data_IF_497034563226
#
_entry.id   IF_497034563226
#
_cell.length_a   1.000
_cell.length_b   1.000
_cell.length_c   1.000
_cell.angle_alpha   90.00
_cell.angle_beta   90.00
_cell.angle_gamma   90.00
#
_symmetry.space_group_name_H-M   'P 1'
#
loop_
_entity.id
_entity.type
_entity.pdbx_description
1 polymer ?
#
# COMPACT_ATOMS: atom_id res chain seq x y z
N UNK A 1 -15.58 5.62 -12.83
CA UNK A 1 -15.27 6.78 -13.42
C UNK A 1 -14.19 7.44 -12.87
N UNK A 2 -12.75 7.62 -13.08
CA UNK A 2 -11.68 8.13 -12.14
C UNK A 2 -12.27 9.98 -12.81
N UNK A 3 -12.57 10.91 -11.80
CA UNK A 3 -12.52 12.17 -11.90
C UNK A 3 -11.46 12.43 -12.24
N UNK A 4 -10.95 13.55 -13.45
CA UNK A 4 -9.89 14.22 -13.43
C UNK A 4 -9.45 15.13 -12.33
N UNK A 5 -8.50 15.16 -11.31
CA UNK A 5 -8.86 16.50 -10.54
C UNK A 5 -7.51 17.35 -11.06
N UNK A 6 -7.87 18.48 -10.56
CA UNK A 6 -6.72 19.31 -10.76
C UNK A 6 -5.35 19.14 -11.06
N UNK A 7 -4.99 18.44 -10.05
CA UNK A 7 -2.79 18.38 -10.27
C UNK A 7 -3.23 17.44 -11.30
N UNK A 8 -4.23 16.48 -11.86
CA UNK A 8 -3.86 15.26 -12.73
C UNK A 8 -4.59 16.31 -14.19
N UNK A 9 -5.20 17.31 -13.88
CA UNK A 9 -5.65 18.33 -15.13
C UNK A 9 -4.26 19.16 -15.70
N UNK A 10 -3.63 19.55 -14.57
CA UNK A 10 -2.23 20.28 -15.03
C UNK A 10 -1.64 19.12 -15.66
N UNK A 11 -1.64 18.01 -15.47
CA UNK A 11 -0.40 17.30 -15.70
C UNK A 11 -0.75 16.96 -17.39
N UNK A 12 -2.16 16.98 -18.04
CA UNK A 12 -2.57 16.27 -18.63
C UNK A 12 -2.50 17.76 -19.90
N UNK A 13 -2.38 19.01 -19.09
CA UNK A 13 -2.45 20.25 -19.90
C UNK A 13 -1.04 20.15 -20.23
N UNK A 14 -0.18 19.75 -19.68
CA UNK A 14 1.79 20.19 -19.86
C UNK A 14 1.32 19.22 -21.23
N UNK A 15 1.20 17.60 -20.84
CA UNK A 15 1.41 17.21 -21.87
C UNK A 15 1.00 17.59 -23.29
N UNK A 16 -0.29 17.45 -23.46
CA UNK A 16 -1.05 18.58 -24.68
C UNK A 16 0.13 19.60 -25.28
N UNK A 17 0.67 20.49 -24.38
CA UNK A 17 1.62 21.68 -24.91
C UNK A 17 2.86 21.34 -25.10
N UNK A 18 3.13 19.75 -24.67
CA UNK A 18 4.01 19.41 -25.58
C UNK A 18 4.09 18.86 -27.00
N UNK A 19 3.03 18.01 -26.99
CA UNK A 19 2.56 17.72 -28.36
C UNK A 19 2.17 18.39 -29.26
N UNK A 20 1.97 19.80 -28.41
CA UNK A 20 1.36 21.02 -29.49
C UNK A 20 2.89 21.62 -30.10
N UNK A 21 4.16 21.78 -29.10
CA UNK A 21 4.78 22.10 -29.75
C UNK A 21 5.42 20.90 -30.32
N UNK A 22 5.66 19.61 -29.85
CA UNK A 22 5.76 18.80 -31.27
C UNK A 22 5.42 18.80 -32.82
N UNK A 23 4.29 19.23 -33.10
CA UNK A 23 3.19 19.19 -33.97
C UNK A 23 3.96 20.11 -34.74
N UNK A 24 4.29 21.84 -34.00
CA UNK A 24 5.03 22.90 -34.46
C UNK A 24 6.60 22.14 -35.03
N UNK A 25 7.33 21.81 -34.68
CA UNK A 25 8.50 21.76 -34.85
C UNK A 25 8.24 20.56 -35.89
N UNK A 26 7.73 19.46 -36.24
CA UNK A 26 7.76 18.27 -36.82
C UNK A 26 6.95 18.83 -38.31
N UNK A 27 5.65 19.41 -38.11
CA UNK A 27 5.02 19.73 -39.27
C UNK A 27 5.21 21.46 -40.03
N UNK A 28 5.55 22.22 -39.49
CA UNK A 28 5.41 23.52 -39.76
C UNK A 28 4.18 24.38 -39.15
N UNK A 29 2.66 23.65 -38.62
CA UNK A 29 2.11 24.31 -37.97
C UNK A 29 2.29 24.73 -36.72
N UNK A 30 1.55 25.86 -36.43
CA UNK A 30 1.61 26.34 -35.25
C UNK A 30 0.12 26.10 -34.62
N UNK A 31 -0.46 25.58 -34.04
CA UNK A 31 -1.60 25.03 -33.38
C UNK A 31 -1.64 26.44 -32.19
N UNK A 32 -1.54 27.59 -32.76
CA UNK A 32 -2.38 28.64 -31.74
C UNK A 32 -3.60 28.61 -31.03
N UNK A 33 -4.72 28.27 -31.98
CA UNK A 33 -5.91 28.13 -31.17
C UNK A 33 -6.18 27.34 -30.32
N UNK A 34 -5.22 25.99 -30.68
CA UNK A 34 -5.48 24.68 -29.57
C UNK A 34 -4.59 25.33 -28.02
N UNK A 35 -3.33 26.28 -28.50
CA UNK A 35 -2.60 26.78 -27.20
C UNK A 35 -3.63 27.28 -26.44
N UNK A 36 -4.46 28.53 -26.96
CA UNK A 36 -5.25 29.18 -26.67
C UNK A 36 -6.22 28.77 -25.89
N UNK A 37 -7.13 27.84 -26.41
CA UNK A 37 -7.77 26.89 -25.66
C UNK A 37 -7.30 26.21 -24.25
N UNK A 38 -5.62 25.81 -24.03
CA UNK A 38 -5.26 25.06 -23.03
C UNK A 38 -4.64 25.98 -22.16
N UNK A 39 -4.56 27.43 -22.42
CA UNK A 39 -4.25 28.39 -21.61
C UNK A 39 -6.10 28.80 -20.87
N UNK A 40 -7.02 29.08 -21.50
CA UNK A 40 -8.22 29.41 -20.93
C UNK A 40 -9.21 28.47 -20.03
N UNK A 41 -8.98 26.94 -21.00
CA UNK A 41 -10.18 26.12 -20.04
C UNK A 41 -9.45 24.95 -19.72
N UNK A 42 -7.83 25.03 -19.50
CA UNK A 42 -7.37 23.10 -19.96
C UNK A 42 -7.25 22.50 -20.41
N UNK A 43 -6.72 21.30 -20.12
CA UNK A 43 -6.38 20.34 -21.26
C UNK A 43 -7.26 18.82 -20.86
N UNK A 44 -8.58 19.35 -19.95
CA UNK A 44 -9.52 18.08 -20.04
C UNK A 44 -11.06 18.87 -20.26
N UNK A 45 -10.92 19.85 -20.14
CA UNK A 45 -12.29 20.62 -20.90
C UNK A 45 -11.79 20.39 -22.55
N UNK A 46 -10.49 21.55 -22.78
CA UNK A 46 -10.20 21.35 -23.87
C UNK A 46 -10.69 19.90 -24.80
N UNK A 47 -10.30 19.16 -24.07
CA UNK A 47 -10.20 18.04 -25.27
C UNK A 47 -11.70 17.20 -25.10
N UNK A 48 -12.54 17.48 -23.50
CA UNK A 48 -14.07 16.99 -23.77
C UNK A 48 -14.89 17.92 -25.08
N UNK A 49 -13.96 19.19 -25.12
CA UNK A 49 -15.18 20.05 -26.41
C UNK A 49 -14.83 19.72 -27.39
N UNK A 50 -13.43 19.13 -27.71
CA UNK A 50 -12.64 18.76 -29.15
C UNK A 50 -13.63 17.10 -29.48
N UNK A 51 -13.74 16.73 -28.43
CA UNK A 51 -14.30 14.86 -29.03
C UNK A 51 -15.63 15.60 -28.99
N UNK A 52 -16.33 16.09 -27.90
CA UNK A 52 -17.62 15.56 -28.40
C UNK A 52 -18.36 16.46 -30.15
N UNK A 53 -17.05 17.66 -30.17
CA UNK A 53 -17.80 18.74 -31.79
C UNK A 53 -18.32 16.97 -32.60
N UNK A 54 -19.45 17.49 -33.56
CA UNK A 54 -19.87 16.50 -34.03
C UNK A 54 -19.18 16.52 -35.70
N UNK A 55 -18.14 17.94 -36.04
CA UNK A 55 -17.01 17.48 -36.98
C UNK A 55 -15.75 17.52 -36.46
N UNK A 56 -14.76 16.74 -36.92
CA UNK A 56 -13.52 17.08 -36.98
C UNK A 56 -12.95 18.57 -36.91
N UNK A 57 -12.60 18.96 -35.74
CA UNK A 57 -11.91 20.48 -35.48
C UNK A 57 -10.16 20.58 -36.88
N UNK A 58 -10.59 22.00 -37.21
CA UNK A 58 -9.67 22.05 -38.21
C UNK A 58 -7.95 22.00 -37.83
N UNK A 59 -8.02 22.05 -36.37
CA UNK A 59 -6.70 21.05 -36.50
C UNK A 59 -6.44 19.71 -36.47
N UNK A 60 -7.62 19.26 -36.35
CA UNK A 60 -7.61 17.34 -37.04
C UNK A 60 -7.77 17.87 -38.04
N UNK A 61 -7.95 18.31 -39.43
CA UNK A 61 -8.29 18.66 -41.07
C UNK A 61 -6.75 18.62 -41.27
N UNK A 62 -6.09 19.46 -40.41
CA UNK A 62 -4.66 20.08 -40.84
C UNK A 62 -3.92 19.27 -40.40
N UNK A 63 -3.44 18.39 -39.24
CA UNK A 63 -3.45 17.08 -38.92
C UNK A 63 -3.10 15.77 -40.02
N UNK A 64 -4.69 15.76 -40.11
CA UNK A 64 -4.74 14.94 -41.42
C UNK A 64 -3.82 14.87 -42.21
N UNK A 65 -4.24 16.05 -43.08
CA UNK A 65 -3.87 16.57 -44.44
C UNK A 65 -1.73 16.50 -44.25
N UNK A 66 -1.33 16.39 -42.97
CA UNK A 66 -0.08 16.39 -42.69
C UNK A 66 0.20 14.94 -42.34
N UNK A 67 -0.30 14.16 -42.43
CA UNK A 67 -0.57 12.61 -41.99
C UNK A 67 0.32 12.69 -40.75
N UNK A 68 -0.10 13.69 -39.69
CA UNK A 68 0.42 13.26 -38.07
C UNK A 68 -1.20 13.41 -37.52
N UNK A 69 -1.82 12.70 -37.43
CA UNK A 69 -3.05 12.28 -36.56
C UNK A 69 -2.59 11.84 -35.36
N UNK A 70 -1.60 11.11 -35.34
CA UNK A 70 -0.65 10.51 -34.09
C UNK A 70 -1.09 12.08 -32.95
N UNK A 71 -0.73 12.85 -33.55
CA UNK A 71 -0.96 14.07 -32.33
C UNK A 71 -1.60 14.76 -32.61
N UNK A 72 -3.31 14.21 -32.95
CA UNK A 72 -4.48 14.66 -32.95
C UNK A 72 -4.92 14.71 -31.42
N UNK A 73 -5.74 15.17 -30.57
CA UNK A 73 -6.31 15.01 -29.59
C UNK A 73 -7.17 13.54 -29.26
N UNK A 74 -7.97 13.19 -30.38
CA UNK A 74 -8.75 11.88 -30.47
C UNK A 74 -7.74 10.53 -30.38
N UNK A 75 -6.64 10.57 -30.84
CA UNK A 75 -5.50 9.73 -30.77
C UNK A 75 -4.24 9.95 -29.41
N UNK A 76 -4.31 10.97 -28.71
CA UNK A 76 -3.39 10.97 -28.08
C UNK A 76 -4.54 10.79 -26.96
N UNK A 77 -5.55 10.96 -26.34
CA UNK A 77 -6.85 10.69 -26.03
C UNK A 77 -6.64 9.00 -25.64
N UNK A 78 -6.86 8.50 -27.12
CA UNK A 78 -7.45 6.99 -27.22
C UNK A 78 -5.88 6.18 -27.18
N UNK A 79 -4.73 6.52 -26.82
CA UNK A 79 -3.49 5.34 -27.62
C UNK A 79 -2.31 6.29 -26.18
N UNK A 80 -2.86 7.04 -25.43
CA UNK A 80 -2.10 7.46 -23.82
C UNK A 80 -3.06 6.63 -22.63
N UNK A 81 -2.15 7.29 -21.11
CA UNK A 81 -3.27 6.64 -20.13
C UNK A 81 -4.23 7.86 -19.65
N UNK A 82 -4.26 8.98 -20.60
CA UNK A 82 -5.25 9.75 -20.20
C UNK A 82 -6.75 9.30 -20.66
N UNK A 83 -6.89 7.54 -21.43
CA UNK A 83 -8.28 7.35 -21.42
C UNK A 83 -8.88 7.35 -20.37
N UNK A 84 -7.98 6.90 -18.93
CA UNK A 84 -9.07 5.96 -18.57
C UNK A 84 -9.83 7.81 -17.81
N UNK A 85 -9.78 8.72 -18.07
CA UNK A 85 -10.20 9.68 -17.29
C UNK A 85 -11.48 10.46 -18.62
N UNK A 86 -11.71 9.88 -19.55
CA UNK A 86 -12.93 10.10 -20.20
C UNK A 86 -13.98 9.17 -20.20
N UNK A 87 -15.04 9.58 -20.56
CA UNK A 87 -16.09 8.84 -20.67
C UNK A 87 -16.32 7.54 -22.23
N UNK A 88 -16.75 7.13 -21.66
CA UNK A 88 -16.74 5.81 -23.15
C UNK A 88 -17.93 6.22 -24.15
N UNK A 89 -18.67 7.58 -23.95
CA UNK A 89 -19.60 8.22 -25.49
C UNK A 89 -18.45 9.04 -26.21
N UNK A 90 -17.35 10.06 -25.26
CA UNK A 90 -16.64 10.56 -25.72
C UNK A 90 -15.51 9.90 -26.39
N UNK A 91 -15.00 9.01 -26.32
CA UNK A 91 -13.98 7.62 -26.60
C UNK A 91 -14.72 7.63 -27.59
N UNK A 92 -16.20 6.51 -28.13
CA UNK A 92 -16.22 6.48 -29.21
C UNK A 92 -16.77 7.04 -30.07
N UNK A 93 -16.74 8.55 -29.97
CA UNK A 93 -16.59 9.26 -30.69
C UNK A 93 -15.13 10.15 -31.13
N UNK A 94 -14.23 9.84 -30.26
CA UNK A 94 -12.85 9.97 -30.88
C UNK A 94 -12.52 8.62 -31.85
N UNK A 95 -13.12 7.25 -31.49
CA UNK A 95 -12.46 6.52 -32.17
C UNK A 95 -13.72 6.49 -33.86
N UNK A 96 -14.50 7.06 -33.84
CA UNK A 96 -15.52 7.60 -34.87
C UNK A 96 -14.69 8.29 -35.74
N UNK A 97 -14.07 9.93 -35.29
CA UNK A 97 -13.35 10.65 -36.10
C UNK A 97 -11.85 9.65 -36.74
N UNK A 98 -11.15 8.92 -36.30
CA UNK A 98 -9.81 8.36 -36.83
C UNK A 98 -10.40 7.06 -37.55
N UNK A 99 -11.53 6.58 -37.69
CA UNK A 99 -12.19 5.45 -38.09
C UNK A 99 -11.93 5.74 -39.81
N UNK A 100 -11.03 4.81 -40.30
CA UNK A 100 -10.42 5.15 -41.71
C UNK A 100 -9.19 5.94 -42.12
N UNK A 101 -9.19 7.18 -41.23
CA UNK A 101 -8.10 7.93 -41.13
C UNK A 101 -6.33 7.84 -40.53
N UNK A 102 -7.00 6.90 -39.54
CA UNK A 102 -5.62 6.73 -38.54
C UNK A 102 -6.35 5.97 -37.97
N UNK A 103 -4.90 4.48 -37.84
CA UNK A 103 -4.78 3.24 -37.58
C UNK A 103 -4.44 3.63 -35.92
N UNK A 104 -5.54 3.32 -34.94
CA UNK A 104 -5.14 3.51 -33.38
C UNK A 104 -5.06 2.02 -32.94
N UNK A 105 -4.33 1.87 -31.49
CA UNK A 105 -4.94 0.95 -30.59
C UNK A 105 -4.80 1.62 -29.01
N UNK A 106 -6.45 1.00 -28.82
CA UNK A 106 -7.01 1.69 -27.72
C UNK A 106 -5.60 1.56 -26.14
N UNK A 107 -5.07 2.61 -25.73
CA UNK A 107 -4.62 2.45 -24.38
C UNK A 107 -5.02 1.63 -23.39
N UNK A 108 -4.70 0.69 -23.13
CA UNK A 108 -5.09 0.00 -22.29
C UNK A 108 -3.60 0.16 -21.17
N UNK A 109 -3.78 0.52 -20.24
CA UNK A 109 -2.81 0.81 -19.06
C UNK A 109 -2.05 -0.58 -18.85
N UNK A 110 -0.71 -0.12 -18.92
CA UNK A 110 -0.02 -1.90 -18.91
C UNK A 110 -0.24 -2.15 -17.52
N UNK A 111 -1.47 -2.39 -16.97
CA UNK A 111 -1.58 -3.49 -16.64
C UNK A 111 -0.99 -4.81 -17.71
N UNK A 112 0.19 -4.80 -17.03
CA UNK A 112 1.20 -6.31 -17.98
C UNK A 112 -0.07 -7.34 -17.96
N UNK A 113 -0.10 -8.00 -19.01
CA UNK A 113 -0.80 -8.98 -19.03
C UNK A 113 -0.60 -10.20 -18.06
N UNK A 114 0.44 -10.12 -17.24
CA UNK A 114 1.43 -11.30 -15.90
C UNK A 114 0.60 -10.25 -14.40
N UNK A 115 -0.46 -8.73 -14.37
CA UNK A 115 -0.65 -8.84 -13.41
C UNK A 115 -1.97 -9.12 -12.50
N UNK A 116 -1.60 -9.98 -10.94
CA UNK A 116 -2.55 -10.80 -10.96
C UNK A 116 -3.32 -10.28 -10.00
N UNK A 117 -4.73 -10.58 -10.29
CA UNK A 117 -6.07 -9.88 -9.44
C UNK A 117 -5.91 -9.76 -8.03
N UNK A 118 -6.43 -8.26 -8.00
CA UNK A 118 -6.26 -7.75 -5.96
C UNK A 118 -6.81 -9.22 -4.96
N UNK A 119 -7.93 -9.92 -5.64
CA UNK A 119 -8.45 -11.18 -4.38
C UNK A 119 -7.03 -12.29 -4.28
N UNK A 120 -6.30 -11.99 -5.53
CA UNK A 120 -4.90 -13.08 -5.10
C UNK A 120 -3.99 -12.58 -4.37
N UNK A 121 -3.58 -11.16 -4.37
CA UNK A 121 -2.75 -10.53 -3.61
C UNK A 121 -3.24 -10.55 -2.25
N UNK A 122 -5.12 -10.52 -1.70
CA UNK A 122 -5.43 -10.29 -0.71
C UNK A 122 -5.25 -11.68 0.46
N UNK A 123 -5.15 -12.77 -0.64
CA UNK A 123 -4.19 -14.08 -0.16
C UNK A 123 -3.13 -13.85 1.35
N UNK A 124 -2.72 -12.74 0.97
CA UNK A 124 -1.68 -12.26 2.10
C UNK A 124 -2.27 -11.97 3.16
N UNK A 125 -1.77 -13.10 4.24
CA UNK A 125 -2.12 -12.10 5.71
C UNK A 125 -0.78 -11.98 6.46
N UNK A 126 -0.98 -11.35 7.50
CA UNK A 126 -0.10 -10.74 8.33
C UNK A 126 0.98 -11.56 8.82
N UNK A 127 0.56 -13.29 8.86
CA UNK A 127 1.57 -13.80 9.38
C UNK A 127 2.53 -14.45 8.03
N UNK A 128 1.93 -14.23 6.65
CA UNK A 128 2.56 -14.25 5.72
C UNK A 128 3.84 -13.02 5.49
N UNK A 129 3.23 -12.10 6.19
CA UNK A 129 4.13 -10.95 5.85
C UNK A 129 5.51 -11.11 7.12
N UNK A 130 4.74 -11.22 8.28
CA UNK A 130 5.61 -11.71 9.40
C UNK A 130 6.88 -12.82 9.13
N UNK A 131 6.61 -14.15 8.49
CA UNK A 131 7.55 -14.87 8.16
C UNK A 131 8.41 -14.62 6.95
N UNK A 132 7.92 -13.61 5.85
CA UNK A 132 8.21 -13.22 5.16
C UNK A 132 9.84 -11.74 5.33
N UNK A 133 9.18 -11.11 6.11
CA UNK A 133 9.99 -9.85 7.17
C UNK A 133 11.20 -10.73 8.10
N UNK A 134 10.88 -12.18 8.25
CA UNK A 134 11.99 -12.79 9.14
C UNK A 134 12.72 -13.44 8.47
N UNK A 135 12.25 -13.67 7.32
CA UNK A 135 13.43 -14.41 5.98
C UNK A 135 14.62 -13.31 5.89
N UNK A 136 14.07 -12.01 5.41
CA UNK A 136 14.46 -11.20 5.40
C UNK A 136 15.73 -10.48 6.48
N UNK A 137 15.60 -10.45 7.71
CA UNK A 137 16.23 -10.37 8.62
C UNK A 137 17.39 -11.77 8.72
N UNK A 138 16.98 -12.64 8.93
CA UNK A 138 18.28 -13.97 8.53
C UNK A 138 18.85 -13.76 7.51
N UNK A 139 18.49 -13.70 6.61
CA UNK A 139 19.00 -12.73 4.56
C UNK A 139 19.10 -14.60 4.15
N UNK A 140 17.83 -15.12 4.63
CA UNK A 140 17.20 -16.34 4.09
C UNK A 140 16.15 -16.20 2.78
N UNK A 141 15.86 -15.06 2.74
CA UNK A 141 14.49 -14.86 1.61
C UNK A 141 15.41 -14.73 0.38
N UNK A 142 14.44 -15.70 -0.15
CA UNK A 142 14.68 -16.35 -1.97
C UNK A 142 13.88 -15.47 -2.77
N UNK A 143 14.14 -14.67 -3.88
CA UNK A 143 13.04 -13.68 -4.48
C UNK A 143 14.25 -12.88 -5.68
N UNK A 144 13.62 -12.74 -6.84
CA UNK A 144 13.45 -12.18 -7.85
C UNK A 144 13.53 -10.45 -8.30
N UNK A 145 13.30 -10.06 -6.92
CA UNK A 145 12.87 -8.32 -6.88
C UNK A 145 13.88 -7.52 -6.32
N UNK A 146 14.19 -6.42 -7.11
CA UNK A 146 15.03 -5.44 -7.03
C UNK A 146 15.42 -4.42 -5.86
N UNK A 147 15.87 -4.51 -5.29
CA UNK A 147 16.08 -3.15 -4.33
C UNK A 147 15.18 -2.27 -3.84
N UNK A 148 14.61 -1.72 -3.35
CA UNK A 148 13.39 -0.54 -2.95
C UNK A 148 14.10 0.82 -4.03
N UNK A 149 13.57 1.42 -4.19
CA UNK A 149 13.58 2.54 -5.27
C UNK A 149 13.27 4.04 -4.23
N UNK A 150 12.00 4.16 -3.91
CA UNK A 150 11.58 5.18 -3.64
C UNK A 150 10.92 4.87 -2.29
N UNK A 151 10.55 3.73 -1.52
CA UNK A 151 10.25 3.54 -0.15
C UNK A 151 10.92 2.41 0.04
N UNK A 152 10.65 1.97 1.88
CA UNK A 152 11.44 1.15 2.93
C UNK A 152 10.30 0.71 3.41
N UNK A 153 10.26 -0.38 3.92
CA UNK A 153 9.57 -1.07 5.01
C UNK A 153 10.44 -0.89 6.11
N UNK A 154 10.06 -0.15 7.01
CA UNK A 154 10.44 -0.11 8.32
C UNK A 154 10.00 -1.24 9.86
N UNK A 155 11.16 -1.95 10.27
CA UNK A 155 10.73 -2.81 11.18
C UNK A 155 11.31 -2.00 12.81
N UNK A 156 10.54 -2.14 13.00
CA UNK A 156 10.97 -1.74 15.02
C UNK A 156 12.43 -1.93 15.23
N UNK A 157 13.32 -3.01 14.62
CA UNK A 157 14.90 -3.10 15.59
C UNK A 157 15.38 -1.46 14.09
N UNK A 158 14.34 -0.76 13.48
CA UNK A 158 15.10 0.02 12.59
C UNK A 158 15.65 -0.01 11.13
N UNK A 159 15.79 -1.79 10.89
CA UNK A 159 16.00 -2.12 9.57
C UNK A 159 14.81 -2.11 8.18
N UNK A 160 15.70 -1.65 7.80
CA UNK A 160 14.50 -1.39 6.50
C UNK A 160 14.60 -2.19 5.28
N UNK A 161 13.25 -2.77 4.47
CA UNK A 161 13.45 -3.80 3.69
C UNK A 161 12.96 -3.73 2.76
N UNK A 162 12.59 -3.87 1.03
CA UNK A 162 11.97 -3.55 0.04
C UNK A 162 10.98 -4.04 0.12
N UNK A 163 9.87 -3.07 0.35
CA UNK A 163 8.65 -3.36 0.32
C UNK A 163 7.69 -4.43 -0.39
N UNK A 164 8.52 -4.29 -1.88
CA UNK A 164 7.71 -5.21 -2.53
C UNK A 164 8.21 -6.19 -2.67
N UNK A 165 9.42 -6.54 -2.44
CA UNK A 165 10.25 -7.64 -2.22
C UNK A 165 9.63 -8.77 -1.27
N UNK A 166 9.71 -7.68 -0.03
CA UNK A 166 8.85 -8.63 1.37
C UNK A 166 7.60 -9.25 0.91
N UNK A 167 6.81 -8.34 0.11
CA UNK A 167 5.30 -8.60 -0.13
C UNK A 167 5.24 -10.21 -1.34
N UNK A 168 5.94 -9.66 -1.95
CA UNK A 168 6.20 -11.34 -2.71
C UNK A 168 6.80 -12.47 -2.47
N UNK A 169 7.57 -12.71 -1.46
CA UNK A 169 8.04 -13.61 -0.90
C UNK A 169 6.70 -14.25 0.45
N UNK A 170 6.20 -12.74 0.77
CA UNK A 170 4.87 -13.24 1.65
C UNK A 170 4.01 -14.03 0.67
N UNK A 171 3.50 -13.05 -0.57
CA UNK A 171 2.37 -13.78 -1.83
C UNK A 171 3.24 -14.94 -2.33
N UNK A 172 4.50 -15.30 -2.17
CA UNK A 172 4.93 -16.88 -2.62
C UNK A 172 4.40 -17.70 -1.86
N UNK A 173 4.62 -17.37 -0.45
CA UNK A 173 4.02 -18.68 0.53
C UNK A 173 2.34 -18.31 1.00
N UNK A 174 1.80 -17.37 0.47
CA UNK A 174 0.10 -17.48 0.09
C UNK A 174 -0.31 -18.51 -0.74
N UNK A 175 0.77 -18.27 -1.80
CA UNK A 175 -0.36 -19.31 -3.06
C UNK A 175 0.81 -20.91 -3.24
N UNK A 176 1.63 -21.23 -1.43
CA UNK A 176 1.88 -22.24 -1.52
C UNK A 176 3.19 -22.82 -2.42
N UNK A 177 4.09 -21.79 -2.71
CA UNK A 177 5.75 -21.64 -2.97
C UNK A 177 5.47 -21.03 -4.32
N UNK A 178 4.84 -20.83 -5.19
CA UNK A 178 4.60 -20.07 -6.31
C UNK A 178 5.46 -19.25 -6.70
N UNK A 179 6.07 -19.23 -7.94
CA UNK A 179 7.04 -17.86 -8.33
C UNK A 179 6.65 -16.67 -8.26
N UNK A 180 6.87 -15.57 -7.77
CA UNK A 180 6.27 -14.23 -7.93
C UNK A 180 7.23 -13.08 -8.07
N UNK A 181 6.41 -12.80 -9.02
CA UNK A 181 7.52 -11.73 -10.24
C UNK A 181 7.22 -10.12 -9.69
N UNK A 182 8.24 -9.43 -10.06
CA UNK A 182 8.10 -7.59 -10.49
C UNK A 182 6.38 -6.85 -10.81
N UNK A 183 6.53 -7.91 -11.46
CA UNK A 183 5.46 -7.70 -13.02
C UNK A 183 4.07 -8.72 -12.05
N UNK A 184 3.87 -9.28 -11.60
CA UNK A 184 2.15 -9.68 -11.13
C UNK A 184 1.85 -8.31 -9.76
N UNK A 185 2.50 -7.21 -9.80
CA UNK A 185 1.90 -6.76 -9.15
C UNK A 185 2.45 -4.96 -8.83
N UNK A 186 1.90 -4.08 -8.44
CA UNK A 186 2.40 -2.66 -8.31
C UNK A 186 3.22 -2.24 -7.13
N UNK A 187 3.96 -2.18 -7.05
CA UNK A 187 4.27 -1.25 -5.94
C UNK A 187 4.33 0.22 -5.51
N UNK A 188 4.00 0.74 -4.62
CA UNK A 188 4.02 2.08 -4.22
C UNK A 188 2.58 3.10 -3.63
N UNK A 189 2.56 3.55 -2.97
CA UNK A 189 1.75 4.42 -2.45
C UNK A 189 0.40 4.31 -2.11
N UNK A 190 -0.22 4.34 -3.69
CA UNK A 190 -1.87 3.61 -4.01
C UNK A 190 -1.69 2.40 -4.02
N UNK A 191 -1.09 1.10 -3.76
CA UNK A 191 -1.07 -0.10 -4.37
C UNK A 191 -1.67 -0.65 -3.27
N UNK A 192 -2.38 -1.86 -3.30
CA UNK A 192 -2.45 -3.13 -2.46
C UNK A 192 -1.34 -3.92 -1.78
N UNK A 193 -0.59 -3.63 -2.34
CA UNK A 193 0.85 -4.35 -1.69
C UNK A 193 1.31 -3.36 -0.58
N UNK A 194 0.97 -2.07 -0.29
CA UNK A 194 1.65 -1.21 0.51
C UNK A 194 0.21 -1.16 1.49
N UNK A 195 -0.84 -1.05 1.01
CA UNK A 195 -2.21 -1.01 2.16
C UNK A 195 -2.10 -2.44 2.63
N UNK A 196 -1.96 -3.74 1.94
CA UNK A 196 -2.09 -4.91 3.03
C UNK A 196 -0.56 -4.67 4.14
N UNK A 197 0.68 -4.26 3.54
CA UNK A 197 1.22 -4.21 4.71
C UNK A 197 1.25 -3.77 5.75
N UNK A 198 0.43 -2.24 5.79
CA UNK A 198 0.03 -1.35 6.72
C UNK A 198 -1.26 -1.83 7.70
N UNK A 199 -2.17 -2.36 7.02
CA UNK A 199 -3.06 -3.49 7.54
C UNK A 199 -2.48 -4.52 8.28
N UNK A 200 -1.15 -4.95 8.36
CA UNK A 200 -0.64 -6.14 8.84
C UNK A 200 0.41 -5.24 10.15
N UNK A 201 0.25 -3.76 10.02
CA UNK A 201 1.07 -3.44 11.15
C UNK A 201 2.28 -2.83 10.44
N UNK A 202 3.07 -2.87 9.66
CA UNK A 202 4.24 -2.00 9.03
C UNK A 202 4.06 -0.92 8.61
N UNK A 203 5.08 -0.01 8.46
CA UNK A 203 5.51 1.45 8.05
C UNK A 203 6.03 1.31 7.01
N UNK A 204 5.68 1.55 5.71
CA UNK A 204 6.09 2.39 4.96
C UNK A 204 6.56 3.69 4.60
N UNK A 205 7.97 3.86 4.35
CA UNK A 205 8.48 5.01 4.64
C UNK A 205 8.95 5.56 3.31
N UNK A 206 9.05 6.58 3.04
CA UNK A 206 10.03 7.08 1.50
C UNK A 206 11.92 6.91 2.36
N UNK A 207 12.41 6.55 1.32
CA UNK A 207 13.85 5.93 1.52
C UNK A 207 15.12 7.09 1.91
N UNK A 208 14.75 8.55 1.93
CA UNK A 208 15.26 9.64 2.76
C UNK A 208 14.41 10.22 3.56
N UNK A 209 13.48 9.69 4.13
CA UNK A 209 12.68 9.97 5.30
C UNK A 209 13.47 9.68 6.46
N UNK A 210 13.54 11.10 7.57
CA UNK A 210 13.94 10.71 8.80
C UNK A 210 12.61 10.29 9.59
N UNK A 211 12.80 9.05 10.31
CA UNK A 211 11.86 8.29 11.05
C UNK A 211 10.76 9.71 11.49
N UNK A 212 9.88 9.07 11.01
CA UNK A 212 8.56 9.96 12.00
C UNK A 212 8.30 9.51 13.51
N UNK A 213 9.09 10.18 14.50
CA UNK A 213 9.08 10.29 15.96
C UNK A 213 7.71 10.10 16.11
N UNK A 214 7.17 9.06 16.20
CA UNK A 214 5.46 8.55 16.57
C UNK A 214 5.21 9.11 17.87
N UNK A 215 3.73 10.05 17.87
CA UNK A 215 3.51 10.88 18.72
C UNK A 215 3.06 9.65 20.02
N UNK A 216 3.45 10.23 21.43
CA UNK A 216 3.51 9.66 22.59
C UNK A 216 2.09 9.38 22.91
N UNK A 217 0.97 8.91 22.40
CA UNK A 217 -0.56 9.01 22.47
C UNK A 217 -0.86 7.66 23.32
N UNK A 218 -0.80 7.54 24.42
CA UNK A 218 -0.92 6.07 25.20
C UNK A 218 -2.64 6.65 25.86
N UNK A 219 -2.92 5.40 25.84
CA UNK A 219 -4.11 5.10 26.18
C UNK A 219 -3.90 4.63 28.32
N UNK A 220 -3.13 4.18 27.93
CA UNK A 220 -2.29 3.20 29.76
C UNK A 220 -1.96 4.10 30.27
N UNK A 221 -2.43 5.75 30.34
CA UNK A 221 -1.11 6.48 31.70
C UNK A 221 -2.05 6.05 32.72
N UNK A 222 -1.66 5.26 33.67
CA UNK A 222 -2.26 5.42 35.11
C UNK A 222 -1.46 6.15 35.96
N UNK A 223 -2.22 7.69 36.05
CA UNK A 223 -1.91 8.46 36.90
C UNK A 223 -1.55 7.80 38.39
N UNK A 224 -0.46 7.79 38.17
CA UNK A 224 0.00 8.19 39.81
C UNK A 224 0.77 9.38 40.13
N UNK A 225 0.30 9.86 41.44
CA UNK A 225 1.07 11.01 41.72
C UNK A 225 2.45 11.02 42.62
N UNK A 226 3.44 11.04 41.70
CA UNK A 226 4.55 10.61 42.41
C UNK A 226 5.89 9.79 40.89
N UNK A 227 6.72 10.57 41.09
CA UNK A 227 7.99 9.81 39.70
C UNK A 227 8.15 8.61 38.81
N UNK A 228 7.38 9.20 37.41
CA UNK A 228 7.36 8.07 36.96
C UNK A 228 9.06 7.55 36.25
N UNK A 229 8.56 6.10 36.30
CA UNK A 229 10.02 5.35 35.91
C UNK A 229 9.44 4.16 34.47
N UNK A 230 10.24 4.28 33.84
CA UNK A 230 10.91 3.35 32.56
C UNK A 230 10.26 3.81 31.32
N UNK A 231 10.58 4.87 30.80
CA UNK A 231 10.13 4.61 28.81
C UNK A 231 11.22 3.35 28.23
N UNK A 232 11.53 2.30 28.98
CA UNK A 232 12.20 1.43 28.15
C UNK A 232 11.48 0.14 27.93
N UNK A 233 10.03 -0.10 28.24
CA UNK A 233 9.22 -1.12 28.12
C UNK A 233 7.97 -0.79 26.59
N UNK A 234 7.53 0.84 26.64
CA UNK A 234 7.06 1.19 24.94
C UNK A 234 7.87 1.03 23.64
N UNK A 235 9.56 0.51 23.71
CA UNK A 235 9.39 0.19 22.48
C UNK A 235 9.70 -1.12 21.99
N UNK A 236 9.62 -2.35 23.26
CA UNK A 236 10.01 -3.09 23.10
C UNK A 236 8.64 -4.16 22.57
N UNK A 237 7.65 -3.40 23.23
CA UNK A 237 6.30 -4.82 23.36
C UNK A 237 5.62 -4.39 21.91
N UNK A 238 5.97 -3.33 21.17
CA UNK A 238 5.55 -3.32 19.58
C UNK A 238 6.33 -4.35 19.06
N UNK A 239 6.05 -5.13 18.22
CA UNK A 239 6.42 -5.82 17.25
C UNK A 239 5.44 -5.69 15.87
N UNK A 240 5.73 -5.12 15.01
CA UNK A 240 4.41 -4.21 14.14
C UNK A 240 3.68 -5.32 13.15
N UNK A 241 4.33 -6.35 12.92
CA UNK A 241 3.62 -7.60 12.63
C UNK A 241 3.39 -8.52 13.74
N UNK A 242 3.86 -8.56 14.88
CA UNK A 242 3.52 -9.88 15.71
C UNK A 242 2.78 -10.06 16.02
N UNK A 243 1.49 -8.96 16.91
CA UNK A 243 0.52 -9.14 17.23
C UNK A 243 -0.92 -9.17 16.06
N UNK A 244 -0.34 -8.51 14.74
CA UNK A 244 -1.60 -8.84 13.93
C UNK A 244 -0.93 -10.56 13.76
N UNK A 245 0.05 -11.03 13.46
CA UNK A 245 0.53 -11.87 12.38
C UNK A 245 0.00 -13.03 13.69
N UNK A 246 0.14 -12.85 14.68
CA UNK A 246 -0.31 -13.55 15.89
C UNK A 246 -1.48 -13.90 15.82
N UNK A 247 -2.38 -13.04 16.04
CA UNK A 247 -3.81 -13.56 15.94
C UNK A 247 -4.03 -13.90 14.32
N UNK A 248 -3.84 -13.87 13.12
CA UNK A 248 -3.77 -14.15 11.87
C UNK A 248 -3.33 -15.97 12.25
N UNK A 249 -2.59 -16.12 12.82
CA UNK A 249 -1.84 -17.48 12.96
C UNK A 249 -3.03 -18.30 14.06
N UNK A 250 -3.61 -17.53 14.84
CA UNK A 250 -4.64 -18.29 16.00
C UNK A 250 -5.91 -18.65 15.35
N UNK A 251 -6.36 -17.94 14.37
CA UNK A 251 -7.50 -17.32 13.53
C UNK A 251 -7.41 -18.58 12.41
N UNK A 252 -5.85 -18.77 11.64
CA UNK A 252 -5.73 -19.91 11.04
C UNK A 252 -6.24 -21.44 11.50
N UNK A 253 -5.84 -21.70 12.88
CA UNK A 253 -5.75 -22.88 13.38
C UNK A 253 -6.90 -23.42 14.48
N UNK A 254 -7.54 -22.12 14.34
CA UNK A 254 -8.83 -22.36 15.76
C UNK A 254 -9.93 -21.50 14.83
N UNK A 255 -9.90 -21.22 13.87
CA UNK A 255 -11.23 -20.57 13.13
C UNK A 255 -11.63 -19.20 13.80
N UNK A 256 -11.47 -18.80 14.44
CA UNK A 256 -12.05 -17.77 15.73
C UNK A 256 -10.63 -17.27 16.61
N UNK A 257 -10.91 -16.36 17.06
CA UNK A 257 -9.99 -15.03 17.79
C UNK A 257 -10.46 -15.99 18.89
N UNK A 258 -9.99 -15.99 20.09
CA UNK A 258 -10.53 -16.35 21.81
C UNK A 258 -9.42 -16.59 22.25
N UNK A 259 -9.53 -16.14 23.63
CA UNK A 259 -8.60 -15.89 24.93
C UNK A 259 -7.99 -16.98 24.93
N UNK A 260 -6.34 -17.79 25.00
CA UNK A 260 -5.98 -18.61 25.07
C UNK A 260 -5.84 -19.75 27.10
N UNK A 261 -6.38 -18.35 28.12
CA UNK A 261 -6.48 -18.73 29.02
C UNK A 261 -7.63 -19.40 30.13
N UNK A 262 -8.44 -18.37 29.02
CA UNK A 262 -10.41 -18.55 30.05
C UNK A 262 -11.10 -19.15 28.82
N UNK A 263 -10.22 -18.93 27.60
CA UNK A 263 -11.55 -19.39 26.19
C UNK A 263 -12.84 -18.12 26.11
N UNK A 264 -12.49 -17.28 26.21
CA UNK A 264 -13.64 -15.84 26.13
C UNK A 264 -13.38 -16.04 24.45
N UNK A 265 -15.00 -15.48 23.96
CA UNK A 265 -14.49 -15.31 22.63
C UNK A 265 -15.71 -14.39 22.52
N UNK A 266 -15.18 -13.21 21.91
CA UNK A 266 -15.35 -11.55 22.11
C UNK A 266 -16.76 -11.60 21.27
N UNK A 267 -16.72 -12.66 19.49
CA UNK A 267 -17.36 -12.62 18.72
C UNK A 267 -18.87 -12.99 19.00
N UNK A 268 -19.07 -13.69 20.24
CA UNK A 268 -20.38 -14.75 21.42
C UNK A 268 -20.66 -12.83 21.91
N UNK A 269 -20.22 -11.80 22.01
CA UNK A 269 -20.19 -10.68 22.81
C UNK A 269 -20.22 -9.43 22.40
N UNK A 270 -19.81 -9.07 21.17
CA UNK A 270 -19.63 -8.19 20.56
C UNK A 270 -19.67 -8.04 18.90
N UNK A 271 -20.47 -7.17 18.55
CA UNK A 271 -20.15 -6.78 16.98
C UNK A 271 -18.74 -7.25 16.64
N UNK A 272 -18.75 -8.22 15.14
CA UNK A 272 -17.78 -8.59 14.33
C UNK A 272 -16.54 -7.57 14.32
N UNK A 273 -16.90 -6.06 14.25
CA UNK A 273 -16.15 -4.41 13.84
C UNK A 273 -15.19 -4.95 14.97
N UNK A 274 -15.72 -4.73 16.37
CA UNK A 274 -14.87 -4.26 17.29
C UNK A 274 -14.58 -5.50 18.35
N UNK A 275 -15.02 -7.11 17.90
CA UNK A 275 -14.96 -8.00 18.71
C UNK A 275 -13.72 -8.50 18.91
N UNK A 276 -12.88 -7.95 17.92
CA UNK A 276 -11.08 -8.25 18.47
C UNK A 276 -10.25 -7.36 18.87
N UNK A 277 -11.09 -6.62 19.52
CA UNK A 277 -10.37 -5.53 20.62
C UNK A 277 -10.26 -5.64 21.70
N UNK A 278 -10.89 -6.90 22.47
CA UNK A 278 -11.21 -7.26 23.21
C UNK A 278 -10.23 -8.29 23.64
N UNK A 279 -9.09 -8.79 22.52
CA UNK A 279 -7.83 -10.05 22.03
C UNK A 279 -6.71 -9.19 22.39
N UNK A 280 -5.58 -9.20 23.28
CA UNK A 280 -4.08 -8.71 23.53
C UNK A 280 -3.11 -9.50 22.85
N UNK A 281 -2.62 -9.72 22.68
CA UNK A 281 -1.19 -10.43 22.11
C UNK A 281 0.26 -10.08 23.70
N UNK A 282 0.44 -11.40 24.12
CA UNK A 282 1.37 -11.23 25.43
C UNK A 282 2.20 -12.29 25.06
N UNK A 283 3.50 -11.90 26.01
CA UNK A 283 4.82 -12.66 25.75
C UNK A 283 4.27 -13.95 26.50
N UNK A 284 4.32 -14.98 26.56
CA UNK A 284 4.55 -16.09 27.38
C UNK A 284 5.47 -16.59 28.22
N UNK A 285 5.96 -16.27 27.83
CA UNK A 285 7.40 -17.06 29.21
C UNK A 285 8.08 -16.04 29.83
N UNK A 286 8.47 -14.50 28.99
CA UNK A 286 9.93 -13.39 29.45
C UNK A 286 9.47 -12.02 29.47
N UNK A 287 9.31 -11.79 30.73
CA UNK A 287 9.50 -10.09 31.08
C UNK A 287 10.43 -10.05 29.93
N UNK A 288 9.11 -8.49 29.19
CA UNK A 288 10.09 -8.10 27.69
C UNK A 288 11.45 -6.98 28.51
N UNK A 289 11.43 -6.80 29.82
CA UNK A 289 13.31 -6.51 30.52
C UNK A 289 14.25 -7.58 30.77
N UNK A 290 13.77 -8.90 30.68
CA UNK A 290 15.13 -9.89 31.08
C UNK A 290 15.33 -10.53 29.19
N UNK A 291 14.54 -10.41 28.29
CA UNK A 291 15.42 -10.22 26.86
C UNK A 291 16.54 -9.74 26.44
N UNK A 292 17.67 -10.34 26.25
CA UNK A 292 18.53 -9.59 25.72
C UNK A 292 19.09 -8.92 24.55
N UNK A 293 19.41 -8.00 24.09
CA UNK A 293 19.65 -6.85 22.79
C UNK A 293 19.91 -8.16 21.73
N UNK A 294 18.94 -8.45 21.10
CA UNK A 294 18.84 -9.36 20.15
C UNK A 294 17.99 -10.47 19.52
N UNK A 295 17.34 -10.56 21.06
CA UNK A 295 16.18 -12.12 20.89
C UNK A 295 15.30 -11.82 20.19
N UNK A 296 15.08 -12.83 19.36
CA UNK A 296 14.20 -12.91 18.59
C UNK A 296 13.16 -13.21 18.77
N UNK A 297 11.65 -12.41 18.84
CA UNK A 297 10.73 -13.49 19.40
C UNK A 297 9.80 -14.05 18.28
N UNK A 298 9.50 -15.12 18.31
CA UNK A 298 8.41 -16.18 17.28
C UNK A 298 6.89 -16.13 17.86
N UNK A 299 6.46 -16.71 17.05
CA UNK A 299 5.11 -16.80 17.50
C UNK A 299 4.45 -17.55 18.59
N UNK A 300 5.19 -18.50 18.59
CA UNK A 300 5.25 -19.44 20.11
C UNK A 300 5.23 -19.16 21.24
N UNK A 301 6.31 -17.74 21.26
CA UNK A 301 6.47 -16.68 22.17
C UNK A 301 5.52 -15.80 22.73
N UNK A 302 4.37 -16.23 22.19
CA UNK A 302 3.14 -15.28 22.53
C UNK A 302 1.85 -15.76 22.51
N UNK A 303 0.98 -15.56 22.82
CA UNK A 303 -0.40 -15.83 23.47
C UNK A 303 -1.24 -15.02 23.75
N UNK A 304 -2.47 -15.04 23.11
CA UNK A 304 -3.55 -14.46 23.04
C UNK A 304 -4.45 -14.48 23.94
N UNK A 305 -4.96 -13.38 24.58
CA UNK A 305 -4.87 -13.29 25.81
C UNK A 305 -6.10 -12.27 25.56
N UNK A 306 -7.64 -12.12 26.43
CA UNK A 306 -8.42 -11.16 26.71
C UNK A 306 -7.71 -10.42 27.48
N UNK A 307 -8.36 -9.07 27.49
CA UNK A 307 -7.94 -7.95 28.21
C UNK A 307 -7.90 -7.98 29.57
N UNK A 308 -8.97 -8.96 30.32
CA UNK A 308 -9.19 -8.69 31.92
C UNK A 308 -7.74 -10.56 32.17
N UNK A 309 -7.73 -11.42 31.36
CA UNK A 309 -6.77 -12.18 31.42
C UNK A 309 -5.24 -11.70 31.33
N UNK A 310 -5.15 -10.76 30.52
CA UNK A 310 -3.79 -9.76 30.23
C UNK A 310 -3.31 -9.44 31.50
N UNK A 311 -4.68 -8.61 31.93
CA UNK A 311 -3.72 -7.82 33.32
C UNK A 311 -3.90 -8.75 34.71
N UNK A 312 -4.66 -9.84 34.72
CA UNK A 312 -4.07 -11.01 35.46
C UNK A 312 -2.71 -11.50 35.50
N UNK A 313 -2.07 -11.79 34.27
CA UNK A 313 -1.01 -12.56 34.01
C UNK A 313 -0.07 -11.11 34.27
N UNK A 314 -0.09 -9.78 33.85
CA UNK A 314 0.97 -8.92 34.27
C UNK A 314 0.88 -9.04 35.77
N UNK A 315 -0.28 -9.02 36.52
CA UNK A 315 -0.28 -8.92 38.02
C UNK A 315 0.38 -10.12 38.97
N UNK A 316 0.58 -11.28 38.11
CA UNK A 316 1.05 -12.38 38.57
C UNK A 316 2.32 -12.46 38.40
N UNK A 317 2.88 -11.83 37.39
CA UNK A 317 4.23 -11.54 37.04
C UNK A 317 5.33 -10.77 38.04
N UNK A 318 4.15 -9.58 37.69
CA UNK A 318 4.64 -8.38 38.91
C UNK A 318 5.10 -8.83 40.45
N UNK A 319 4.24 -9.74 41.19
CA UNK A 319 4.18 -10.01 42.29
C UNK A 319 5.62 -11.43 42.09
N UNK A 320 5.64 -12.29 41.71
CA UNK A 320 6.51 -13.60 40.91
C UNK A 320 8.08 -12.29 41.36
N UNK A 321 8.38 -11.53 40.21
CA UNK A 321 9.82 -10.58 40.41
C UNK A 321 9.78 -10.07 41.44
N UNK A 322 8.77 -9.41 42.36
CA UNK A 322 9.14 -9.05 43.66
C UNK A 322 9.50 -10.32 44.68
N UNK A 323 8.90 -11.45 44.23
CA UNK A 323 9.52 -12.39 45.47
C UNK A 323 10.57 -12.93 44.83
N UNK A 324 11.17 -13.00 43.77
CA UNK A 324 12.67 -13.43 43.20
C UNK A 324 13.99 -12.55 43.72
N UNK A 325 12.92 -11.37 43.89
CA UNK A 325 14.19 -10.49 44.57
C UNK A 325 14.23 -10.04 45.76
N UNK A 326 13.49 -11.13 46.86
CA UNK A 326 13.68 -11.18 48.13
C UNK A 326 14.24 -12.53 48.56
N UNK A 327 14.04 -13.92 47.64
CA UNK A 327 14.58 -14.87 47.89
C UNK A 327 16.40 -14.84 47.73
N UNK A 328 15.93 -13.54 46.35
CA UNK A 328 17.88 -14.19 46.21
C UNK A 328 18.75 -12.94 47.06
N UNK A 329 18.52 -11.92 48.35
CA UNK A 329 19.15 -11.45 48.76
C UNK A 329 19.85 -11.62 50.23
#
# INVERSE_FOLDING_TARGET
>A
MAKMDRATDERFTAFLREKAAEIKRDTGYPPNQFIKMLNADGGYATACKLLAGKYPSDGFVELSNKHRLDLSVEALVLETEWIAYFDELLLKEAERKLKGAYKFVRYQPVGDNNRWPVDVLEKVTAEHLFEAVRQFREGTAQHVFAPSTDYDLLTEDGRRFPPKAVFGVALSMALGGETVEPKHFSGGESSACFRILREAGYVVVPKDSVEPSQPETDPDKEWHEGKPRLVSHLKRERAAGLSKAKKAQFRRLHGALRCERCGFDPAKHYDEEHAESCIEVHHAETHVSKMESGHVTTLDDVQCLCANCHRVVHSVLRAETVRAKRVGN
#
